data_IF_146005343664
#
_entry.id   IF_146005343664
#
_cell.length_a   1.000
_cell.length_b   1.000
_cell.length_c   1.000
_cell.angle_alpha   90.00
_cell.angle_beta   90.00
_cell.angle_gamma   90.00
#
_symmetry.space_group_name_H-M   'P 1'
#
loop_
_entity.id
_entity.type
_entity.pdbx_description
1 polymer ?
#
# COMPACT_ATOMS: atom_id res chain seq x y z
N UNK A 1 20.32 -41.79 43.60
CA UNK A 1 19.63 -40.32 42.89
C UNK A 1 20.74 -40.08 41.95
N UNK A 2 20.00 -39.79 40.37
CA UNK A 2 20.92 -39.32 39.52
C UNK A 2 19.97 -38.53 38.84
N UNK A 3 19.71 -37.02 38.61
CA UNK A 3 18.97 -36.89 37.74
C UNK A 3 19.59 -36.54 36.30
N UNK A 4 19.07 -36.95 35.32
CA UNK A 4 19.87 -36.40 33.82
C UNK A 4 18.64 -35.82 33.37
N UNK A 5 18.90 -34.46 33.37
CA UNK A 5 18.25 -33.33 32.36
C UNK A 5 18.49 -33.70 31.22
N UNK A 6 17.57 -33.96 30.19
CA UNK A 6 17.53 -34.02 28.61
C UNK A 6 17.39 -32.76 28.11
N UNK A 7 18.29 -31.63 28.35
CA UNK A 7 17.90 -30.42 27.89
C UNK A 7 17.40 -30.64 26.19
N UNK A 8 16.21 -30.26 25.76
CA UNK A 8 15.71 -30.22 24.40
C UNK A 8 16.20 -29.03 23.53
N UNK A 9 16.76 -29.07 22.99
CA UNK A 9 17.56 -27.49 22.31
C UNK A 9 15.99 -27.74 21.26
N UNK A 10 14.92 -26.87 20.92
CA UNK A 10 14.18 -26.79 20.34
C UNK A 10 14.85 -25.56 19.31
N UNK A 11 15.31 -25.57 17.88
CA UNK A 11 15.60 -24.84 16.66
C UNK A 11 14.43 -24.62 15.88
N UNK A 12 13.85 -22.99 16.79
CA UNK A 12 12.55 -22.79 15.95
C UNK A 12 13.70 -21.80 15.12
N UNK A 13 13.95 -22.23 13.56
CA UNK A 13 14.08 -21.45 12.38
C UNK A 13 12.60 -21.17 11.84
N UNK A 14 12.82 -19.77 12.97
CA UNK A 14 11.91 -18.53 12.15
C UNK A 14 12.31 -18.28 10.83
N UNK A 15 11.61 -18.68 9.75
CA UNK A 15 12.13 -18.31 8.60
C UNK A 15 11.03 -17.02 8.30
N UNK A 16 12.24 -15.84 8.20
CA UNK A 16 11.17 -15.04 7.90
C UNK A 16 11.19 -14.71 6.60
N UNK A 17 9.67 -14.91 6.26
CA UNK A 17 9.41 -14.96 4.86
C UNK A 17 9.53 -13.19 4.57
N UNK A 18 10.84 -12.79 3.76
CA UNK A 18 10.74 -11.57 3.23
C UNK A 18 9.44 -11.39 1.95
N UNK A 19 8.56 -11.38 2.29
CA UNK A 19 7.09 -11.07 1.33
C UNK A 19 7.96 -9.97 0.37
N UNK A 20 8.76 -10.07 -0.95
CA UNK A 20 8.57 -9.22 -1.42
C UNK A 20 7.31 -8.79 -2.14
N UNK A 21 7.37 -7.70 -1.83
CA UNK A 21 5.87 -7.11 -2.80
C UNK A 21 6.04 -7.32 -4.29
N UNK A 22 5.23 -8.19 -4.93
CA UNK A 22 4.88 -7.98 -5.99
C UNK A 22 4.56 -7.06 -7.33
N UNK A 23 5.03 -6.37 -8.35
CA UNK A 23 5.00 -5.39 -9.24
C UNK A 23 4.02 -5.90 -9.22
N UNK A 24 2.79 -4.64 -10.00
CA UNK A 24 1.87 -4.88 -10.64
C UNK A 24 2.15 -4.89 -12.10
N UNK A 25 1.89 -5.60 -12.87
CA UNK A 25 1.98 -5.87 -14.21
C UNK A 25 0.80 -6.32 -14.72
N UNK A 26 -0.20 -6.63 -14.40
CA UNK A 26 -1.17 -6.46 -14.70
C UNK A 26 -2.85 -5.98 -13.89
N UNK A 27 -3.52 -5.24 -14.31
CA UNK A 27 -5.03 -4.99 -13.32
C UNK A 27 -6.04 -5.23 -14.54
N UNK A 28 -7.05 -6.03 -14.16
CA UNK A 28 -8.55 -5.97 -14.49
C UNK A 28 -9.14 -5.38 -13.88
N UNK A 29 -9.72 -4.41 -14.69
CA UNK A 29 -11.64 -3.86 -13.91
C UNK A 29 -12.34 -4.94 -14.22
N UNK A 30 -12.91 -5.80 -13.09
CA UNK A 30 -14.39 -6.51 -13.26
C UNK A 30 -15.79 -5.76 -12.50
N UNK A 31 -15.36 -4.43 -13.14
CA UNK A 31 -16.34 -3.76 -11.90
C UNK A 31 -16.88 -3.68 -10.80
N UNK A 32 -16.86 -4.36 -10.19
CA UNK A 32 -17.02 -5.51 -8.89
C UNK A 32 -15.79 -5.45 -8.10
N UNK A 33 -14.20 -5.47 -8.88
CA UNK A 33 -13.28 -5.53 -8.23
C UNK A 33 -12.01 -5.36 -9.29
N UNK A 34 -10.72 -4.51 -9.24
CA UNK A 34 -9.56 -4.88 -9.65
C UNK A 34 -8.87 -6.20 -9.36
N UNK A 35 -8.45 -6.66 -10.18
CA UNK A 35 -7.94 -8.12 -10.16
C UNK A 35 -6.45 -7.67 -10.87
N UNK A 36 -5.69 -7.89 -9.89
CA UNK A 36 -4.34 -6.87 -9.78
C UNK A 36 -3.30 -8.46 -9.98
N UNK A 37 -2.65 -8.84 -11.18
CA UNK A 37 -1.93 -9.95 -11.06
C UNK A 37 -2.63 -11.24 -11.21
N UNK A 38 -3.43 -11.29 -11.84
CA UNK A 38 -4.45 -12.40 -11.45
C UNK A 38 -5.13 -12.79 -10.54
N UNK A 39 -4.61 -12.55 -9.42
CA UNK A 39 -4.21 -13.08 -7.97
C UNK A 39 -4.88 -12.43 -6.32
N UNK A 40 -4.90 -10.94 -7.13
CA UNK A 40 -5.26 -10.02 -5.84
C UNK A 40 -6.56 -9.50 -6.27
N UNK A 41 -7.88 -9.56 -5.79
CA UNK A 41 -8.68 -8.87 -5.76
C UNK A 41 -8.91 -7.62 -5.10
N UNK A 42 -8.96 -6.77 -5.58
CA UNK A 42 -9.49 -5.72 -4.31
C UNK A 42 -10.62 -5.20 -4.77
N UNK A 43 -11.41 -4.91 -3.61
CA UNK A 43 -13.16 -4.74 -3.68
C UNK A 43 -13.36 -3.55 -2.45
N UNK A 44 -14.23 -2.80 -3.26
CA UNK A 44 -14.50 -1.81 -1.94
C UNK A 44 -15.30 -2.73 -0.77
N UNK A 45 -14.69 -2.08 0.37
CA UNK A 45 -14.96 -2.47 1.56
C UNK A 45 -13.45 -3.16 2.26
N UNK A 46 -12.94 -3.53 1.61
CA UNK A 46 -11.66 -4.27 2.02
C UNK A 46 -10.63 -3.11 2.51
N UNK A 47 -9.85 -3.67 3.06
CA UNK A 47 -8.54 -2.71 3.98
C UNK A 47 -7.22 -2.66 3.23
N UNK A 48 -6.90 -1.66 2.63
CA UNK A 48 -5.26 -1.44 2.27
C UNK A 48 -4.36 -1.53 4.10
N UNK A 49 -3.22 -2.09 3.61
CA UNK A 49 -2.40 -1.57 4.64
C UNK A 49 -1.24 -0.66 4.33
N UNK A 50 -1.69 0.20 4.98
CA UNK A 50 -0.16 1.41 4.58
C UNK A 50 1.03 1.01 5.63
N UNK A 51 1.94 1.16 5.13
CA UNK A 51 3.50 1.40 5.69
C UNK A 51 3.67 2.77 6.13
N UNK A 52 5.28 2.39 6.09
CA UNK A 52 5.93 3.85 5.96
C UNK A 52 6.38 4.77 4.80
N UNK A 53 6.32 5.75 4.53
CA UNK A 53 6.59 6.37 3.85
C UNK A 53 7.86 5.82 2.76
N UNK A 54 7.85 5.97 1.74
CA UNK A 54 9.74 6.20 0.95
C UNK A 54 10.14 7.18 1.31
N UNK A 55 9.79 8.04 1.78
CA UNK A 55 11.04 9.54 2.60
C UNK A 55 10.06 9.93 3.71
N UNK A 56 10.37 11.31 3.73
CA UNK A 56 9.80 12.19 4.98
C UNK A 56 8.66 12.23 5.25
N UNK A 57 7.63 11.75 4.06
CA UNK A 57 6.29 11.71 3.57
C UNK A 57 5.97 10.97 2.51
N UNK A 58 4.97 10.61 2.72
CA UNK A 58 3.80 9.74 1.61
C UNK A 58 3.84 10.60 0.20
N UNK A 59 4.55 9.78 -0.79
CA UNK A 59 4.63 10.60 -2.23
C UNK A 59 3.18 9.94 -3.08
N UNK A 60 2.63 9.02 -2.90
CA UNK A 60 1.44 8.63 -3.53
C UNK A 60 0.30 8.00 -2.15
N UNK A 61 0.35 8.54 -1.28
CA UNK A 61 -0.61 8.36 -0.74
C UNK A 61 -0.98 9.54 0.51
N UNK A 62 -2.11 10.28 -0.22
CA UNK A 62 -2.40 11.67 0.04
C UNK A 62 -3.52 12.16 0.49
N UNK A 63 -3.98 12.75 1.65
CA UNK A 63 -5.08 13.34 2.23
C UNK A 63 -5.99 14.11 1.02
N UNK A 64 -7.08 13.75 0.47
CA UNK A 64 -8.34 14.56 -0.30
C UNK A 64 -8.21 15.53 0.74
N UNK A 65 -8.23 16.67 0.12
CA UNK A 65 -8.46 18.14 0.88
C UNK A 65 -9.91 18.37 0.45
N UNK A 66 -10.96 18.22 1.16
CA UNK A 66 -11.83 18.48 1.00
C UNK A 66 -11.87 19.96 0.81
N UNK A 67 -12.70 20.05 -0.54
CA UNK A 67 -12.89 21.91 -1.30
C UNK A 67 -12.75 21.59 -2.59
N UNK A 68 -12.17 21.32 -3.61
CA UNK A 68 -12.33 21.34 -4.81
C UNK A 68 -12.28 20.41 -6.05
N UNK A 69 -12.90 18.94 -5.17
CA UNK A 69 -13.52 17.59 -5.86
C UNK A 69 -14.91 17.16 -5.63
N UNK A 70 -15.77 17.42 -4.92
CA UNK A 70 -16.77 17.26 -5.03
C UNK A 70 -17.71 16.47 -6.63
N UNK A 71 -17.11 17.21 -7.42
CA UNK A 71 -17.47 16.44 -8.94
C UNK A 71 -17.12 15.36 -8.90
N UNK A 72 -16.35 14.39 -8.14
CA UNK A 72 -16.38 13.00 -7.99
C UNK A 72 -16.95 12.00 -7.56
N UNK A 73 -18.66 12.80 -6.96
CA UNK A 73 -19.64 11.75 -6.26
C UNK A 73 -20.99 11.54 -7.17
N UNK A 74 -21.04 12.18 -8.32
CA UNK A 74 -22.27 12.29 -9.30
C UNK A 74 -21.90 11.51 -10.39
N UNK A 75 -21.03 11.41 -11.15
CA UNK A 75 -20.89 10.94 -12.46
C UNK A 75 -19.60 9.56 -12.57
N UNK A 76 -19.83 8.32 -12.46
CA UNK A 76 -19.92 7.43 -13.70
C UNK A 76 -20.69 6.53 -13.58
N UNK A 77 -22.36 6.26 -13.83
CA UNK A 77 -22.74 5.01 -14.27
C UNK A 77 -22.19 4.90 -15.98
N UNK A 78 -21.70 3.77 -16.07
CA UNK A 78 -21.47 3.33 -16.97
C UNK A 78 -19.81 3.86 -17.33
N UNK A 79 -18.74 3.21 -17.62
CA UNK A 79 -17.67 2.69 -18.32
C UNK A 79 -18.11 0.88 -18.44
N UNK A 80 -19.11 0.62 -19.23
CA UNK A 80 -18.51 -0.77 -19.80
C UNK A 80 -17.86 -0.71 -21.21
N UNK A 81 -16.62 -1.33 -21.08
CA UNK A 81 -15.84 -0.96 -22.60
C UNK A 81 -14.20 -2.43 -21.87
N UNK A 82 -14.53 -2.94 -22.52
CA UNK A 82 -13.56 -4.23 -22.79
C UNK A 82 -12.09 -3.64 -22.88
N UNK A 83 -11.00 -3.82 -22.29
CA UNK A 83 -9.79 -3.65 -22.81
C UNK A 83 -9.18 -4.38 -21.05
N UNK A 84 -8.25 -4.77 -21.62
CA UNK A 84 -7.24 -4.97 -21.07
C UNK A 84 -6.20 -3.52 -21.71
N UNK A 85 -6.11 -2.96 -20.31
CA UNK A 85 -5.34 -1.70 -19.83
C UNK A 85 -3.29 -2.28 -19.83
N UNK A 86 -3.00 -2.10 -20.97
CA UNK A 86 -1.32 -2.28 -20.91
C UNK A 86 -0.77 -1.27 -19.92
N UNK A 87 -0.68 -1.35 -18.77
CA UNK A 87 0.64 -0.69 -17.85
C UNK A 87 1.70 -0.14 -18.22
N UNK A 88 1.49 1.06 -18.75
CA UNK A 88 2.76 1.42 -19.49
C UNK A 88 3.42 2.23 -18.31
N UNK A 89 4.37 1.93 -18.13
CA UNK A 89 5.03 2.38 -16.73
C UNK A 89 4.99 4.24 -17.44
N UNK A 90 4.14 5.53 -16.73
CA UNK A 90 4.23 6.52 -17.02
C UNK A 90 5.69 7.14 -16.70
N UNK A 91 6.47 7.29 -17.60
CA UNK A 91 7.54 7.59 -17.35
C UNK A 91 8.23 9.44 -16.43
N UNK A 92 7.42 9.56 -15.65
CA UNK A 92 7.39 10.79 -14.96
C UNK A 92 8.52 11.26 -14.17
N UNK A 93 9.04 10.26 -13.41
CA UNK A 93 10.69 10.73 -12.50
C UNK A 93 11.24 9.29 -12.41
N UNK A 94 12.08 8.99 -12.73
CA UNK A 94 13.27 7.65 -12.75
C UNK A 94 13.93 8.07 -11.88
N UNK A 95 14.14 9.36 -11.25
CA UNK A 95 15.06 9.75 -10.38
C UNK A 95 14.29 9.36 -8.68
N UNK A 96 13.06 9.73 -8.91
CA UNK A 96 12.04 9.55 -7.45
C UNK A 96 12.06 7.76 -7.59
N UNK A 97 12.02 7.01 -8.23
CA UNK A 97 12.17 5.93 -8.90
C UNK A 97 13.02 5.33 -8.18
N UNK A 98 14.71 5.43 -8.13
CA UNK A 98 15.80 5.60 -7.74
C UNK A 98 16.26 5.20 -6.25
N UNK A 99 15.20 6.70 -5.73
CA UNK A 99 15.25 6.60 -4.47
C UNK A 99 14.46 6.36 -3.51
N UNK A 100 13.10 5.84 -4.46
CA UNK A 100 11.90 4.91 -3.69
C UNK A 100 12.71 3.37 -3.31
N UNK A 101 13.41 2.97 -4.56
CA UNK A 101 13.91 1.76 -4.57
C UNK A 101 14.98 1.94 -3.58
N UNK A 102 16.22 2.53 -3.32
CA UNK A 102 16.73 2.84 -2.09
C UNK A 102 16.03 2.50 -0.56
N UNK A 103 14.97 3.07 -0.42
CA UNK A 103 14.61 3.00 0.27
C UNK A 103 13.57 1.78 0.96
N UNK A 104 12.63 0.93 -0.05
CA UNK A 104 12.33 -0.17 -0.11
C UNK A 104 13.27 -1.26 0.63
N UNK A 105 14.51 -1.18 0.10
CA UNK A 105 15.74 -2.09 0.95
C UNK A 105 15.66 -1.80 2.38
N UNK A 106 15.49 -0.73 3.12
CA UNK A 106 16.17 -0.47 4.13
C UNK A 106 14.21 -0.41 5.05
N UNK A 107 13.66 -0.31 4.62
CA UNK A 107 11.73 -0.42 4.79
C UNK A 107 11.45 -1.75 5.12
N UNK A 108 11.91 -2.38 4.36
CA UNK A 108 11.30 -4.34 4.58
C UNK A 108 11.35 -5.01 6.00
N UNK A 109 11.75 -4.84 6.96
CA UNK A 109 12.29 -5.34 8.34
C UNK A 109 11.50 -4.79 9.23
N UNK A 110 10.12 -4.14 9.13
CA UNK A 110 9.37 -3.48 10.00
C UNK A 110 7.86 -4.91 10.25
N UNK A 111 7.98 -6.15 10.84
CA UNK A 111 6.78 -6.47 11.41
C UNK A 111 5.72 -5.62 12.27
N UNK A 112 4.92 -5.30 11.62
CA UNK A 112 4.32 -3.90 12.48
C UNK A 112 3.05 -5.07 13.92
N UNK A 113 3.95 -5.29 14.89
CA UNK A 113 3.20 -5.25 15.88
C UNK A 113 2.91 -3.76 17.00
N UNK A 114 2.55 -4.06 18.52
CA UNK A 114 2.11 -3.34 19.18
C UNK A 114 3.39 -2.05 19.43
N UNK A 115 4.48 -3.14 19.48
CA UNK A 115 5.91 -2.27 19.75
C UNK A 115 6.01 -1.80 18.58
N UNK A 116 5.78 -1.82 17.29
CA UNK A 116 5.62 -0.99 16.10
C UNK A 116 5.09 0.53 16.18
N UNK A 117 4.57 0.61 16.38
CA UNK A 117 3.29 1.63 16.72
C UNK A 117 4.23 2.74 17.39
N UNK A 118 4.61 2.42 18.57
CA UNK A 118 5.36 3.24 19.47
C UNK A 118 7.23 3.98 18.80
N UNK A 119 7.72 2.89 18.08
CA UNK A 119 8.81 3.00 17.21
C UNK A 119 8.29 3.88 16.33
N UNK A 120 7.05 3.93 15.37
CA UNK A 120 6.63 4.81 14.38
C UNK A 120 6.51 6.73 15.16
N UNK A 121 6.52 6.81 16.40
CA UNK A 121 6.44 7.97 16.80
C UNK A 121 8.19 8.57 17.05
N UNK A 122 9.09 7.49 17.01
CA UNK A 122 10.72 7.93 16.98
C UNK A 122 11.32 8.52 15.64
N UNK A 123 10.97 8.03 14.25
CA UNK A 123 10.89 7.88 13.24
C UNK A 123 10.77 9.18 12.99
N UNK A 124 12.14 9.52 11.83
CA UNK A 124 12.30 10.85 11.88
C UNK A 124 11.36 11.41 10.47
N UNK A 125 9.91 11.01 10.26
CA UNK A 125 8.99 11.08 9.57
C UNK A 125 7.99 12.39 10.39
N UNK A 126 7.15 13.14 8.74
CA UNK A 126 6.48 13.93 9.32
C UNK A 126 5.38 13.96 10.49
N UNK A 127 4.42 14.41 10.93
CA UNK A 127 3.35 14.30 11.85
C UNK A 127 2.13 14.09 11.06
N UNK A 128 2.22 13.91 9.95
CA UNK A 128 1.36 13.56 9.16
C UNK A 128 1.22 12.54 8.73
N UNK A 129 2.49 11.94 8.03
CA UNK A 129 2.95 10.75 7.90
C UNK A 129 2.58 9.93 9.34
N UNK A 130 2.94 10.04 10.24
CA UNK A 130 3.24 9.01 11.69
C UNK A 130 1.39 9.04 11.79
N UNK A 131 0.16 10.02 11.34
CA UNK A 131 -1.04 9.28 11.66
C UNK A 131 -1.65 7.99 10.85
N UNK A 132 -1.10 7.85 9.67
CA UNK A 132 -1.54 7.33 8.39
C UNK A 132 -0.46 5.81 8.57
N UNK A 133 0.72 5.66 8.89
CA UNK A 133 1.87 4.67 9.04
C UNK A 133 1.12 3.71 9.68
N UNK A 134 1.57 2.35 9.18
CA UNK A 134 1.13 0.93 10.01
C UNK A 134 -0.63 1.16 9.92
N UNK A 135 -1.31 2.34 9.32
CA UNK A 135 -2.86 1.92 9.43
C UNK A 135 -3.67 1.05 8.27
N UNK A 136 -4.95 0.82 8.46
CA UNK A 136 -5.47 0.08 7.28
C UNK A 136 -6.66 1.21 7.03
N UNK A 137 -6.43 1.23 5.38
CA UNK A 137 -7.93 2.02 4.87
C UNK A 137 -8.39 1.21 4.45
N UNK A 138 -9.87 1.63 4.72
CA UNK A 138 -11.11 1.20 3.49
C UNK A 138 -11.26 1.41 2.30
N UNK A 139 -10.88 0.78 1.24
CA UNK A 139 -11.28 1.05 -0.27
C UNK A 139 -12.78 1.86 0.06
N UNK A 140 -12.92 2.82 -1.02
CA UNK A 140 -14.32 3.16 -1.11
C UNK A 140 -14.49 2.75 -2.76
N UNK A 141 -13.73 3.47 -3.50
CA UNK A 141 -13.74 3.42 -5.11
C UNK A 141 -12.41 3.39 -5.78
N UNK A 142 -12.64 2.91 -6.98
CA UNK A 142 -11.20 3.61 -7.90
C UNK A 142 -11.81 4.17 -9.10
N UNK A 143 -10.94 4.96 -9.79
CA UNK A 143 -10.87 5.71 -10.64
C UNK A 143 -9.42 5.39 -11.98
N UNK A 144 -9.40 4.93 -13.00
CA UNK A 144 -8.69 5.27 -13.95
C UNK A 144 -8.44 6.55 -14.34
N UNK A 145 -7.43 6.78 -14.19
CA UNK A 145 -6.55 7.67 -14.96
C UNK A 145 -5.50 7.80 -16.01
N UNK A 146 -4.73 9.34 -16.42
CA UNK A 146 -4.04 8.94 -17.71
C UNK A 146 -2.35 8.40 -16.99
N UNK A 147 -2.09 7.88 -15.84
CA UNK A 147 -0.90 7.70 -15.27
C UNK A 147 -1.46 6.68 -14.66
N UNK A 148 -2.68 6.39 -13.88
CA UNK A 148 -2.85 4.67 -13.79
C UNK A 148 -4.31 4.59 -12.79
N UNK A 149 -4.10 3.70 -11.91
CA UNK A 149 -5.41 3.77 -10.74
C UNK A 149 -5.02 4.13 -9.61
N UNK A 150 -6.20 5.13 -9.38
CA UNK A 150 -6.44 5.85 -7.95
C UNK A 150 -7.29 5.33 -7.30
N UNK A 151 -6.77 4.66 -6.06
CA UNK A 151 -7.91 3.97 -5.24
C UNK A 151 -7.98 5.08 -3.91
N UNK A 152 -9.45 5.38 -3.93
CA UNK A 152 -10.05 6.10 -3.42
C UNK A 152 -10.18 4.97 -1.89
N UNK A 153 -9.47 5.79 -0.96
CA UNK A 153 -10.09 5.28 0.69
C UNK A 153 -9.91 5.88 1.79
N UNK A 154 -10.80 5.20 3.07
CA UNK A 154 -10.80 5.95 3.99
C UNK A 154 -10.27 5.65 5.09
N UNK A 155 -9.58 6.46 6.05
CA UNK A 155 -9.19 6.23 7.35
C UNK A 155 -9.78 7.26 8.71
N UNK A 156 -10.38 7.52 9.53
CA UNK A 156 -10.64 8.24 10.49
C UNK A 156 -11.86 9.62 9.77
N UNK A 157 -12.33 9.13 8.79
CA UNK A 157 -13.48 9.99 8.32
C UNK A 157 -13.20 10.96 7.24
N UNK A 158 -11.41 10.74 6.82
CA UNK A 158 -10.59 11.48 5.62
C UNK A 158 -10.92 10.01 4.69
N UNK A 159 -11.21 11.12 3.76
CA UNK A 159 -10.68 10.88 2.14
C UNK A 159 -9.07 10.59 1.85
N UNK A 160 -8.33 10.10 1.47
CA UNK A 160 -7.01 9.27 0.72
C UNK A 160 -6.98 9.02 -0.69
N UNK A 161 -6.34 9.71 -1.65
CA UNK A 161 -5.91 9.42 -3.23
C UNK A 161 -4.82 8.49 -2.85
N UNK A 162 -4.66 7.43 -3.70
CA UNK A 162 -3.81 6.05 -3.45
C UNK A 162 -3.69 6.12 -5.08
N UNK A 163 -2.44 6.38 -5.23
CA UNK A 163 -2.16 5.98 -6.86
C UNK A 163 -1.09 4.17 -6.33
N UNK A 164 -2.24 3.22 -7.23
CA UNK A 164 -2.07 2.23 -6.77
C UNK A 164 -0.98 1.70 -6.73
N UNK A 165 0.16 1.49 -8.36
CA UNK A 165 0.86 1.34 -9.31
C UNK A 165 1.91 1.38 -8.36
N UNK A 166 2.10 3.13 -8.22
CA UNK A 166 3.43 3.55 -7.70
C UNK A 166 3.49 3.48 -6.23
N UNK A 167 2.21 3.44 -5.22
CA UNK A 167 2.58 2.82 -3.60
C UNK A 167 2.64 1.77 -3.80
N UNK A 168 1.90 0.06 -4.53
CA UNK A 168 2.46 -1.10 -4.21
C UNK A 168 3.99 -0.82 -4.92
N UNK A 169 4.43 -0.44 -5.73
CA UNK A 169 5.97 -0.40 -6.09
C UNK A 169 7.03 0.15 -4.72
N UNK A 170 6.61 1.29 -4.24
CA UNK A 170 7.28 1.74 -3.29
C UNK A 170 6.99 1.42 -2.04
N UNK A 171 6.47 0.52 -2.01
CA UNK A 171 6.40 -0.40 -0.53
C UNK A 171 5.10 0.63 0.36
N UNK A 172 4.72 2.05 -0.31
CA UNK A 172 3.84 2.68 1.19
C UNK A 172 2.67 2.03 1.41
N UNK A 173 2.20 0.81 0.41
CA UNK A 173 1.25 0.11 0.89
C UNK A 173 1.03 -1.08 0.49
N UNK A 174 0.50 -1.97 1.18
CA UNK A 174 0.23 -3.36 0.75
C UNK A 174 -1.46 -3.99 0.65
N UNK A 175 -1.43 -4.55 -0.13
CA UNK A 175 -3.37 -4.91 -0.57
C UNK A 175 -3.83 -6.26 -0.11
#
# INVERSE_FOLDING_TARGET
>A
MKKLLIAGVFLLSTTSMISAQMAITSIQNNQTDLLINDSISLKKGTDIQVYLPAGKDFFFVKQKKSGLSAKLIGDIAGIAGTGAAAVGIGSGNVVVMSDAINVMNKASAIQYGVDAIDRIQELPISKNAKKIAGKKMQVLEWEFKEEGYIIIATFDKKKYEINLQEAVMTGEIKL
#
